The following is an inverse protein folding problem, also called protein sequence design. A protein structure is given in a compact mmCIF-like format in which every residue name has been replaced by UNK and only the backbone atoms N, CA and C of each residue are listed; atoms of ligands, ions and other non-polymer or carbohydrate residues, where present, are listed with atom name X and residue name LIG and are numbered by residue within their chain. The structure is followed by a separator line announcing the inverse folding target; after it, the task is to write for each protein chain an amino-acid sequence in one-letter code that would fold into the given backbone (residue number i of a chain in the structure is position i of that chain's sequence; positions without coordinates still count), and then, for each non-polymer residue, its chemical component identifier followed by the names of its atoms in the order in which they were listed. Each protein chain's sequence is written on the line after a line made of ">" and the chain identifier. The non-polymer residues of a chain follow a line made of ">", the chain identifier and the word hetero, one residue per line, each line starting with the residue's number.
data_IF_242255225676
#
_entry.id   IF_242255225676
#
_cell.length_a   1.000
_cell.length_b   1.000
_cell.length_c   1.000
_cell.angle_alpha   90.00
_cell.angle_beta   90.00
_cell.angle_gamma   90.00
#
_symmetry.space_group_name_H-M   'P 1'
#
loop_
_entity.id
_entity.type
_entity.pdbx_description
1 polymer ?
#
# COMPACT_ATOMS: atom_id res chain seq x y z
N UNK A 1 3.59 -44.14 -89.88
CA UNK A 1 4.44 -45.58 -89.08
C UNK A 1 4.85 -44.68 -87.58
N UNK A 2 4.63 -44.99 -86.90
CA UNK A 2 4.84 -44.85 -85.48
C UNK A 2 4.82 -43.35 -84.64
N UNK A 3 3.56 -42.84 -83.72
CA UNK A 3 3.01 -42.83 -82.70
C UNK A 3 4.32 -41.90 -82.06
N UNK A 4 3.67 -40.99 -80.61
CA UNK A 4 3.91 -40.90 -79.42
C UNK A 4 3.36 -39.47 -78.88
N UNK A 5 2.67 -39.50 -77.90
CA UNK A 5 2.05 -39.16 -76.32
C UNK A 5 2.34 -37.41 -76.38
N UNK A 6 2.18 -36.56 -75.76
CA UNK A 6 0.46 -36.57 -74.92
C UNK A 6 1.67 -35.93 -73.89
N UNK A 7 1.16 -34.58 -73.62
CA UNK A 7 1.51 -34.16 -72.58
C UNK A 7 0.45 -33.07 -71.45
N UNK A 8 -0.15 -33.61 -70.43
CA UNK A 8 -0.88 -32.79 -69.42
C UNK A 8 -0.33 -31.87 -68.77
N UNK A 9 -0.51 -31.13 -68.31
CA UNK A 9 -0.14 -29.65 -67.53
C UNK A 9 -0.77 -29.98 -66.43
N UNK A 10 -0.04 -30.53 -65.12
CA UNK A 10 -0.39 -30.55 -63.80
C UNK A 10 -0.41 -29.29 -63.19
N UNK A 11 -1.11 -28.01 -63.20
CA UNK A 11 -1.11 -27.08 -61.98
C UNK A 11 -0.98 -27.12 -60.68
N UNK A 12 -0.82 -26.58 -59.82
CA UNK A 12 -0.52 -26.90 -58.50
C UNK A 12 -1.45 -25.71 -57.80
N UNK A 13 -2.35 -26.84 -57.31
CA UNK A 13 -3.05 -25.81 -56.13
C UNK A 13 -2.72 -26.00 -54.52
N UNK A 14 -2.35 -24.66 -54.39
CA UNK A 14 -1.64 -23.92 -53.08
C UNK A 14 -2.89 -23.72 -52.09
N UNK A 15 -3.36 -24.78 -51.18
CA UNK A 15 -4.18 -24.72 -50.15
C UNK A 15 -3.31 -23.71 -49.09
N UNK A 16 -3.84 -22.64 -49.23
CA UNK A 16 -3.51 -21.81 -47.76
C UNK A 16 -4.02 -21.96 -46.92
N UNK A 17 -3.39 -23.13 -45.38
CA UNK A 17 -4.39 -23.32 -44.61
C UNK A 17 -4.09 -21.96 -43.59
N UNK A 18 -5.29 -21.44 -43.53
CA UNK A 18 -5.53 -19.93 -42.12
C UNK A 18 -5.47 -20.57 -41.08
N UNK A 19 -4.30 -20.28 -40.03
CA UNK A 19 -3.66 -20.82 -38.75
C UNK A 19 -4.97 -19.84 -38.30
N UNK A 20 -6.22 -19.85 -37.89
CA UNK A 20 -7.00 -19.16 -36.80
C UNK A 20 -6.30 -19.09 -35.31
N UNK A 21 -5.66 -18.12 -34.97
CA UNK A 21 -4.95 -17.97 -33.62
C UNK A 21 -6.13 -17.80 -32.90
N UNK A 22 -6.53 -18.60 -31.69
CA UNK A 22 -8.03 -18.51 -31.48
C UNK A 22 -6.96 -17.63 -29.60
N UNK A 23 -7.28 -16.43 -29.87
CA UNK A 23 -6.31 -15.46 -28.88
C UNK A 23 -7.34 -16.50 -27.36
N UNK A 24 -6.55 -17.35 -26.57
CA UNK A 24 -7.45 -17.61 -25.19
C UNK A 24 -7.24 -16.49 -24.18
N UNK A 25 -8.37 -15.30 -23.84
CA UNK A 25 -8.66 -14.99 -23.23
C UNK A 25 -8.56 -15.48 -22.12
N UNK A 26 -7.75 -15.72 -21.26
CA UNK A 26 -6.87 -16.10 -20.07
C UNK A 26 -8.03 -15.12 -19.06
N UNK A 27 -8.70 -15.66 -18.83
CA UNK A 27 -9.46 -14.89 -17.36
C UNK A 27 -8.72 -14.23 -16.36
N UNK A 28 -8.40 -12.93 -15.59
CA UNK A 28 -7.64 -12.49 -15.44
C UNK A 28 -8.08 -13.26 -13.95
N UNK A 29 -6.72 -13.52 -13.20
CA UNK A 29 -6.51 -14.38 -12.10
C UNK A 29 -7.35 -13.14 -11.02
N UNK A 30 -8.02 -14.35 -10.38
CA UNK A 30 -8.59 -13.24 -8.82
C UNK A 30 -7.87 -12.75 -7.99
N UNK A 31 -8.20 -11.72 -7.86
CA UNK A 31 -7.63 -10.46 -6.23
C UNK A 31 -7.57 -11.31 -5.30
N UNK A 32 -6.80 -11.47 -4.72
CA UNK A 32 -6.23 -12.39 -3.34
C UNK A 32 -5.79 -11.37 -2.38
N UNK A 33 -6.18 -11.17 -1.37
CA UNK A 33 -5.63 -11.04 -0.27
C UNK A 33 -4.09 -11.13 -0.17
N UNK A 34 -3.83 -12.12 -0.28
CA UNK A 34 -2.17 -12.12 -0.37
C UNK A 34 -1.64 -11.69 -1.59
N UNK A 35 -2.15 -11.56 -2.65
CA UNK A 35 -1.63 -10.52 -4.20
C UNK A 35 -1.67 -9.29 -3.97
N UNK A 36 -2.96 -8.60 -3.00
CA UNK A 36 -3.41 -7.41 -2.95
C UNK A 36 -2.60 -6.85 -1.99
N UNK A 37 -1.82 -7.50 -1.12
CA UNK A 37 -0.95 -6.91 -0.04
C UNK A 37 0.12 -7.08 -0.42
N UNK A 38 1.20 -7.99 -1.83
CA UNK A 38 2.12 -7.17 -2.26
C UNK A 38 1.52 -6.49 -3.03
N UNK A 39 0.40 -5.67 -3.68
CA UNK A 39 0.19 -4.32 -4.12
C UNK A 39 0.11 -3.17 -3.78
N UNK A 40 -0.10 -3.52 -2.31
CA UNK A 40 -0.17 -1.92 -1.19
C UNK A 40 1.06 -2.12 -1.25
N UNK A 41 2.49 -2.48 -1.27
CA UNK A 41 3.95 -1.81 -1.14
C UNK A 41 3.74 -1.05 0.11
N UNK A 42 4.59 0.15 -0.40
CA UNK A 42 4.49 1.08 0.92
C UNK A 42 3.39 2.47 0.51
N UNK A 43 2.58 3.07 1.59
CA UNK A 43 1.73 3.96 1.18
C UNK A 43 1.67 5.05 2.61
N UNK A 44 0.53 5.56 2.76
CA UNK A 44 0.87 6.73 3.59
C UNK A 44 -0.77 6.85 4.45
N UNK A 45 -0.69 7.28 5.98
CA UNK A 45 -2.08 7.62 6.18
C UNK A 45 -2.02 8.63 6.13
N UNK A 46 -3.40 9.09 5.95
CA UNK A 46 -4.03 10.80 5.59
C UNK A 46 -5.50 10.97 6.10
N UNK A 47 -5.18 12.30 6.55
CA UNK A 47 -6.82 12.86 7.24
C UNK A 47 -7.30 13.55 5.99
N UNK A 48 -7.65 13.13 4.77
CA UNK A 48 -8.50 13.69 3.90
C UNK A 48 -9.60 13.42 4.12
N UNK A 49 -10.17 12.76 5.11
CA UNK A 49 -11.97 12.48 5.44
C UNK A 49 -12.07 12.54 7.10
N UNK A 50 -11.01 12.97 7.58
CA UNK A 50 -11.00 12.94 9.09
C UNK A 50 -11.02 14.01 9.89
N UNK A 51 -10.22 14.96 9.33
CA UNK A 51 -10.37 16.40 9.96
C UNK A 51 -11.29 17.63 9.20
N UNK A 52 -12.03 18.54 9.83
CA UNK A 52 -12.25 19.69 8.47
C UNK A 52 -11.05 20.52 7.71
N UNK A 53 -10.26 20.31 8.15
CA UNK A 53 -8.63 20.80 7.89
C UNK A 53 -8.15 19.87 6.25
N UNK A 54 -8.04 18.64 6.38
CA UNK A 54 -7.97 17.79 5.51
C UNK A 54 -8.81 17.72 4.25
N UNK A 55 -10.16 17.40 4.69
CA UNK A 55 -11.10 17.66 3.88
C UNK A 55 -11.33 19.10 2.98
N UNK A 56 -10.95 20.05 3.48
CA UNK A 56 -10.98 20.96 2.72
C UNK A 56 -9.92 21.55 1.87
N UNK A 57 -8.39 20.78 2.12
CA UNK A 57 -6.95 20.82 1.59
C UNK A 57 -6.73 19.86 0.65
N UNK A 58 -8.19 18.64 0.61
CA UNK A 58 -7.77 18.15 -0.53
C UNK A 58 -7.87 18.07 -1.45
N UNK A 59 -6.80 18.14 -2.28
CA UNK A 59 -6.60 18.30 -4.18
C UNK A 59 -6.08 17.11 -4.58
N UNK A 60 -6.65 16.63 -5.53
CA UNK A 60 -6.51 15.29 -6.54
C UNK A 60 -4.89 15.02 -7.07
N UNK A 61 -4.20 16.27 -7.33
CA UNK A 61 -2.95 16.21 -7.25
C UNK A 61 -2.03 15.37 -6.52
N UNK A 62 -2.46 15.52 -5.04
CA UNK A 62 -1.94 14.88 -3.83
C UNK A 62 -1.54 13.49 -4.16
N UNK A 63 -2.18 13.10 -5.00
CA UNK A 63 -2.27 11.70 -5.17
C UNK A 63 -1.11 11.36 -6.18
N UNK A 64 -1.51 11.86 -7.47
CA UNK A 64 -0.41 12.17 -8.20
C UNK A 64 0.94 11.99 -7.90
N UNK A 65 1.42 12.82 -6.57
CA UNK A 65 2.57 13.63 -6.12
C UNK A 65 2.81 12.24 -5.07
N UNK A 66 1.67 11.98 -4.85
CA UNK A 66 2.32 10.66 -3.87
C UNK A 66 2.43 9.34 -4.68
N UNK A 67 2.26 8.95 -5.83
CA UNK A 67 2.08 8.09 -6.80
C UNK A 67 3.99 8.27 -7.46
N UNK A 68 4.14 9.91 -7.76
CA UNK A 68 5.58 9.72 -8.36
C UNK A 68 6.80 9.57 -7.49
N UNK A 69 6.41 10.29 -6.26
CA UNK A 69 7.19 9.84 -5.03
C UNK A 69 7.28 8.16 -4.51
N UNK A 70 6.50 7.31 -5.24
CA UNK A 70 6.67 5.91 -5.07
C UNK A 70 5.86 5.09 -4.10
N UNK A 71 4.85 6.32 -3.56
CA UNK A 71 3.80 5.32 -2.52
C UNK A 71 2.34 4.79 -3.50
N UNK A 72 2.04 3.69 -3.11
CA UNK A 72 1.46 2.79 -3.80
C UNK A 72 0.31 2.58 -3.43
N UNK A 73 -0.30 2.98 -2.01
CA UNK A 73 -1.61 3.08 -1.49
C UNK A 73 -1.97 4.41 -0.50
N UNK A 74 -2.76 4.67 -0.69
CA UNK A 74 -2.95 5.14 1.31
C UNK A 74 -4.43 4.94 1.60
N UNK A 75 -4.44 4.95 3.19
CA UNK A 75 -5.04 4.60 4.38
C UNK A 75 -5.48 6.14 4.60
N UNK A 76 -6.79 6.23 3.89
CA UNK A 76 -7.96 7.40 4.13
C UNK A 76 -8.93 7.03 5.78
N UNK A 77 -7.99 8.04 6.79
CA UNK A 77 -8.44 7.57 7.88
C UNK A 77 -10.23 8.86 7.84
N UNK A 78 -11.31 8.19 8.21
CA UNK A 78 -12.34 8.36 8.07
C UNK A 78 -13.43 9.09 9.62
N UNK A 79 -13.47 9.93 10.00
CA UNK A 79 -14.73 10.10 11.18
C UNK A 79 -15.95 10.96 10.67
N UNK A 80 -16.98 10.91 11.56
CA UNK A 80 -18.33 10.65 11.41
C UNK A 80 -19.21 9.70 10.36
N UNK A 81 -20.20 10.17 10.51
CA UNK A 81 -21.95 9.21 10.17
C UNK A 81 -21.68 9.47 8.21
N UNK A 82 -22.21 8.68 8.19
CA UNK A 82 -22.02 8.22 6.40
C UNK A 82 -23.06 9.22 5.68
N UNK A 83 -23.31 10.47 5.53
CA UNK A 83 -23.86 11.09 5.12
C UNK A 83 -23.30 11.24 3.81
N UNK A 84 -24.53 11.68 2.77
CA UNK A 84 -24.18 11.62 1.52
C UNK A 84 -23.28 12.77 1.16
N UNK A 85 -23.12 13.88 1.68
CA UNK A 85 -21.69 15.05 1.35
C UNK A 85 -20.45 13.54 2.00
N UNK A 86 -20.49 13.05 2.84
CA UNK A 86 -19.04 12.78 3.23
C UNK A 86 -18.83 11.08 2.16
N UNK A 87 -20.00 10.36 1.51
CA UNK A 87 -20.17 9.84 0.39
C UNK A 87 -19.50 10.08 -0.97
N UNK A 88 -19.92 11.41 -1.10
CA UNK A 88 -19.42 12.20 -2.62
C UNK A 88 -18.16 12.39 -2.25
N UNK A 89 -17.57 12.71 -1.08
CA UNK A 89 -16.17 13.34 -0.72
C UNK A 89 -15.53 11.97 -1.03
N UNK A 90 -15.96 11.08 -0.56
CA UNK A 90 -15.52 9.76 0.04
C UNK A 90 -15.11 9.12 -1.65
N UNK A 91 -15.89 9.30 -2.50
CA UNK A 91 -15.79 8.58 -3.72
C UNK A 91 -14.56 9.23 -4.82
N UNK A 92 -14.79 11.17 -4.49
CA UNK A 92 -13.71 11.79 -4.85
C UNK A 92 -12.40 11.48 -4.41
N UNK A 93 -11.89 10.82 -3.49
CA UNK A 93 -11.13 10.27 -2.85
C UNK A 93 -10.64 9.14 -4.00
N UNK A 94 -11.46 8.43 -3.87
CA UNK A 94 -11.34 6.85 -4.66
C UNK A 94 -10.73 7.01 -5.52
N UNK A 95 -11.57 8.11 -6.38
CA UNK A 95 -11.47 8.30 -7.88
C UNK A 95 -10.55 9.16 -8.24
N UNK A 96 -9.56 9.84 -7.61
CA UNK A 96 -8.32 10.02 -7.68
C UNK A 96 -7.46 9.25 -7.50
N UNK A 97 -7.65 8.07 -6.11
CA UNK A 97 -6.89 7.33 -6.03
C UNK A 97 -6.33 6.17 -7.44
N UNK A 98 -7.85 5.89 -7.87
CA UNK A 98 -7.92 5.13 -9.30
C UNK A 98 -7.26 5.47 -10.29
N UNK A 99 -7.59 7.52 -11.05
CA UNK A 99 -6.74 8.00 -12.07
C UNK A 99 -5.23 7.58 -11.82
N UNK A 100 -4.59 7.76 -10.92
CA UNK A 100 -3.41 8.33 -10.14
C UNK A 100 -2.91 6.71 -10.01
N UNK A 101 -3.61 5.67 -10.42
CA UNK A 101 -2.90 4.61 -9.68
C UNK A 101 -2.43 4.42 -8.44
N UNK A 102 -2.85 4.65 -7.50
CA UNK A 102 -2.88 4.21 -5.90
C UNK A 102 -3.77 3.85 -5.32
N UNK A 103 -3.53 3.04 -4.67
CA UNK A 103 -4.64 1.85 -3.80
C UNK A 103 -5.18 2.37 -3.08
N UNK A 104 -6.58 2.96 -3.09
CA UNK A 104 -7.41 3.65 -1.61
C UNK A 104 -8.16 2.48 -0.94
N UNK A 105 -7.82 2.83 0.59
CA UNK A 105 -8.14 2.25 1.47
C UNK A 105 -8.82 3.12 2.50
N UNK A 106 -10.50 2.46 2.92
CA UNK A 106 -11.01 3.74 3.84
C UNK A 106 -11.14 3.08 5.12
N UNK A 107 -10.40 3.47 6.01
CA UNK A 107 -10.55 3.56 7.60
C UNK A 107 -11.38 4.87 8.43
N UNK A 108 -12.27 3.31 9.17
CA UNK A 108 -13.15 3.91 9.92
C UNK A 108 -12.96 4.09 10.98
N UNK A 109 -13.29 5.65 12.26
CA UNK A 109 -12.43 6.03 13.07
C UNK A 109 -13.01 5.06 14.60
N UNK A 110 -14.47 5.16 13.92
CA UNK A 110 -15.45 4.23 15.30
C UNK A 110 -15.29 4.71 16.69
N UNK A 111 -15.34 5.61 16.87
CA UNK A 111 -14.77 6.74 18.30
C UNK A 111 -16.02 6.19 19.16
N UNK A 112 -17.19 6.77 18.40
CA UNK A 112 -18.42 6.24 19.72
C UNK A 112 -18.41 4.03 19.88
N UNK A 113 -18.31 3.59 19.21
CA UNK A 113 -18.33 2.08 19.35
C UNK A 113 -16.60 1.74 20.13
N UNK A 114 -15.47 2.77 20.14
CA UNK A 114 -14.83 2.28 20.85
C UNK A 114 -14.78 2.20 22.35
N UNK A 115 -15.51 3.56 22.39
CA UNK A 115 -15.84 4.59 23.82
C UNK A 115 -16.73 3.53 24.63
N UNK A 116 -17.59 3.24 23.79
CA UNK A 116 -18.76 2.07 24.34
C UNK A 116 -19.17 1.10 22.82
N UNK A 117 -18.42 0.00 23.59
CA UNK A 117 -18.99 -1.07 22.98
C UNK A 117 -20.30 -1.61 23.13
N UNK A 118 -21.32 -1.05 23.80
CA UNK A 118 -22.74 -1.37 23.38
C UNK A 118 -23.34 -1.76 21.77
N UNK A 119 -24.92 -2.84 22.30
CA UNK A 119 -25.09 -3.08 21.61
C UNK A 119 -25.77 -2.45 20.20
N UNK A 120 -25.88 -0.96 20.38
CA UNK A 120 -26.44 0.17 19.82
C UNK A 120 -25.50 0.79 19.09
N UNK A 121 -23.79 1.23 19.72
CA UNK A 121 -23.30 1.34 18.65
C UNK A 121 -22.29 0.31 17.60
N UNK A 122 -22.47 -1.09 18.16
CA UNK A 122 -21.70 -1.67 17.62
C UNK A 122 -23.58 -1.93 15.81
N UNK A 123 -24.10 -1.70 16.07
CA UNK A 123 -25.27 -1.52 15.14
C UNK A 123 -25.17 0.03 14.12
N UNK A 124 -24.99 0.74 14.86
CA UNK A 124 -24.23 1.88 14.01
C UNK A 124 -23.15 2.11 13.15
N UNK A 125 -21.80 0.98 13.26
CA UNK A 125 -20.99 0.85 13.49
C UNK A 125 -21.00 -0.12 12.08
N UNK A 126 -22.25 -1.04 11.97
CA UNK A 126 -22.41 -2.34 11.34
C UNK A 126 -23.42 -1.61 10.08
N UNK A 127 -24.18 -0.51 10.24
CA UNK A 127 -24.75 0.17 9.64
C UNK A 127 -23.84 1.33 8.84
N UNK A 128 -23.35 1.46 9.16
CA UNK A 128 -21.94 2.86 8.88
C UNK A 128 -21.51 1.74 7.34
N UNK A 129 -21.02 0.67 7.73
CA UNK A 129 -20.26 -0.31 6.87
C UNK A 129 -21.23 -0.47 6.06
N UNK A 130 -22.34 -1.00 6.04
CA UNK A 130 -23.50 -1.16 4.90
C UNK A 130 -23.87 0.12 4.14
N UNK A 131 -23.97 1.38 4.62
CA UNK A 131 -23.92 2.38 3.59
C UNK A 131 -22.85 2.68 2.63
N UNK A 132 -21.51 2.87 3.28
CA UNK A 132 -20.41 2.42 2.10
C UNK A 132 -20.07 1.48 1.24
N UNK A 133 -20.64 0.42 2.16
CA UNK A 133 -20.28 -0.67 0.91
C UNK A 133 -21.61 -1.01 -0.42
N UNK A 134 -22.74 -0.25 -0.18
CA UNK A 134 -23.76 0.20 -1.40
C UNK A 134 -23.48 0.73 -1.66
N UNK A 135 -22.87 1.84 -1.46
CA UNK A 135 -22.57 3.31 -2.43
C UNK A 135 -21.41 3.08 -3.03
N UNK A 136 -20.50 2.23 -2.81
CA UNK A 136 -19.31 1.83 -3.87
C UNK A 136 -19.81 0.69 -4.29
N UNK A 137 -20.52 -0.19 -3.58
CA UNK A 137 -20.78 -1.49 -4.90
C UNK A 137 -19.93 -2.39 -4.95
N UNK A 138 -19.72 -2.39 -6.55
CA UNK A 138 -18.20 -3.15 -7.04
C UNK A 138 -17.44 -2.82 -7.52
N UNK A 139 -17.80 -1.49 -8.50
CA UNK A 139 -16.96 -0.64 -9.55
C UNK A 139 -15.83 -0.35 -9.03
N UNK A 140 -15.32 -0.47 -7.77
CA UNK A 140 -13.50 0.21 -7.17
C UNK A 140 -13.54 -1.04 -6.52
N UNK A 141 -13.23 -1.89 -7.31
CA UNK A 141 -12.46 -3.28 -6.84
C UNK A 141 -11.05 -3.42 -6.54
N UNK A 142 -10.29 -2.20 -6.44
CA UNK A 142 -9.51 -2.71 -5.59
C UNK A 142 -9.51 -1.36 -4.17
N UNK A 143 -10.35 -0.59 -4.22
CA UNK A 143 -10.76 -0.42 -2.95
C UNK A 143 -11.31 -1.51 -1.84
N UNK A 144 -10.13 -0.34 -0.37
CA UNK A 144 -10.31 -1.86 0.50
C UNK A 144 -10.80 -1.10 1.92
N UNK A 145 -11.54 -1.71 2.99
CA UNK A 145 -12.58 -1.37 3.65
C UNK A 145 -11.56 -1.98 5.03
N UNK A 146 -11.27 -0.84 6.00
CA UNK A 146 -10.00 -1.14 6.99
C UNK A 146 -11.51 -0.97 8.11
N UNK A 147 -11.73 -1.85 8.50
CA UNK A 147 -13.58 -1.35 9.75
C UNK A 147 -13.33 -0.96 10.88
N UNK A 148 -12.30 -0.78 11.52
CA UNK A 148 -11.77 -0.12 12.60
C UNK A 148 -10.45 0.28 12.80
N UNK A 149 -10.42 1.74 12.63
CA UNK A 149 -8.79 2.39 12.68
C UNK A 149 -7.83 2.07 13.34
N UNK A 150 -8.09 1.83 14.62
CA UNK A 150 -7.38 1.30 16.24
C UNK A 150 -8.79 1.18 16.87
N UNK A 151 -8.70 -0.45 16.88
CA UNK A 151 -9.58 -0.85 18.24
C UNK A 151 -9.26 -0.17 19.80
N UNK A 152 -9.33 0.97 20.66
CA UNK A 152 -8.91 1.36 21.78
C UNK A 152 -9.87 1.73 22.67
N UNK A 153 -9.66 1.88 23.72
CA UNK A 153 -10.91 2.71 25.07
C UNK A 153 -11.50 1.18 25.45
N UNK A 154 -12.25 1.50 25.72
CA UNK A 154 -13.37 0.59 26.28
C UNK A 154 -13.21 -1.30 25.46
N UNK A 155 -13.26 -0.95 24.24
CA UNK A 155 -13.19 -1.84 23.62
C UNK A 155 -12.18 -3.03 23.40
N UNK A 156 -10.96 -2.08 23.63
CA UNK A 156 -9.29 -3.13 23.86
C UNK A 156 -10.29 -4.27 24.99
N UNK A 157 -10.96 -4.16 25.77
CA UNK A 157 -11.02 -5.29 26.92
C UNK A 157 -12.09 -5.76 26.67
N UNK A 158 -12.91 -6.20 25.60
CA UNK A 158 -13.91 -6.52 25.17
C UNK A 158 -14.00 -7.42 23.74
N UNK A 159 -12.80 -8.58 23.84
CA UNK A 159 -12.54 -8.98 22.39
C UNK A 159 -13.83 -9.77 22.02
N UNK A 160 -14.90 -10.37 22.93
CA UNK A 160 -15.87 -10.81 22.23
C UNK A 160 -17.09 -9.54 21.45
N UNK A 161 -16.79 -8.73 22.05
CA UNK A 161 -17.83 -7.36 20.99
C UNK A 161 -16.93 -7.08 20.20
N UNK A 162 -15.62 -7.21 19.73
CA UNK A 162 -14.83 -7.11 18.32
C UNK A 162 -14.97 -7.89 17.88
N UNK A 163 -14.85 -9.34 17.88
CA UNK A 163 -14.46 -10.28 16.76
C UNK A 163 -16.50 -10.79 16.40
N UNK A 164 -17.44 -10.45 17.35
CA UNK A 164 -18.80 -10.25 16.72
C UNK A 164 -19.12 -9.22 15.75
N UNK A 165 -18.45 -8.07 16.47
CA UNK A 165 -18.88 -6.94 15.09
C UNK A 165 -17.91 -7.19 13.62
N UNK A 166 -16.56 -7.55 13.78
CA UNK A 166 -16.35 -7.96 12.70
C UNK A 166 -16.63 -9.41 12.19
N UNK A 167 -17.01 -10.11 12.54
CA UNK A 167 -18.09 -11.13 11.84
C UNK A 167 -19.20 -10.64 11.42
N UNK A 168 -20.10 -10.50 11.64
CA UNK A 168 -21.03 -9.77 11.64
C UNK A 168 -21.01 -8.45 10.23
N UNK A 169 -19.76 -7.56 10.47
CA UNK A 169 -19.44 -6.50 9.44
C UNK A 169 -19.19 -7.29 8.20
N UNK A 170 -18.26 -8.12 7.98
CA UNK A 170 -17.41 -8.87 6.78
C UNK A 170 -18.65 -9.52 6.15
N UNK A 171 -18.93 -10.25 6.85
CA UNK A 171 -20.37 -10.91 6.42
C UNK A 171 -21.59 -10.26 5.76
N UNK A 172 -21.84 -9.13 6.26
CA UNK A 172 -22.61 -8.21 5.33
C UNK A 172 -22.11 -7.17 3.95
N UNK A 173 -20.72 -7.21 4.30
CA UNK A 173 -20.11 -6.45 3.40
C UNK A 173 -19.85 -7.65 1.82
N UNK A 174 -19.41 -8.86 2.83
CA UNK A 174 -19.24 -9.68 1.02
C UNK A 174 -20.67 -10.35 1.05
N UNK A 175 -21.68 -10.14 1.69
CA UNK A 175 -22.81 -10.36 1.23
C UNK A 175 -23.81 -9.23 0.00
N UNK A 176 -22.54 -7.90 -0.46
CA UNK A 176 -22.78 -7.22 -1.41
C UNK A 176 -21.89 -6.85 -2.49
N UNK A 177 -20.46 -7.38 -1.98
CA UNK A 177 -19.09 -7.42 -2.69
C UNK A 177 -18.90 -8.17 -1.90
N UNK A 178 -18.92 -10.15 -2.62
CA UNK A 178 -17.57 -11.04 -2.36
C UNK A 178 -16.50 -10.80 -2.57
N UNK A 179 -16.03 -9.94 -3.55
CA UNK A 179 -14.53 -9.45 -3.92
C UNK A 179 -13.66 -8.20 -2.61
N UNK A 180 -15.02 -7.84 -2.27
CA UNK A 180 -14.32 -6.67 -1.11
C UNK A 180 -13.18 -6.95 -0.10
N UNK A 181 -11.93 -6.44 -0.72
CA UNK A 181 -10.32 -5.96 0.67
C UNK A 181 -11.12 -5.91 1.21
N UNK A 182 -11.10 -6.79 2.83
CA UNK A 182 -11.24 -5.83 4.11
C UNK A 182 -9.90 -6.34 5.32
N UNK A 183 -9.76 -5.25 6.02
CA UNK A 183 -8.47 -5.11 6.57
C UNK A 183 -9.60 -5.07 8.40
N UNK A 184 -8.72 -5.87 9.25
CA UNK A 184 -9.15 -5.85 10.69
C UNK A 184 -8.27 -5.84 11.50
N UNK A 185 -8.29 -4.93 12.11
CA UNK A 185 -7.05 -5.30 13.10
C UNK A 185 -7.21 -5.71 15.22
N UNK A 186 -6.19 -6.54 15.58
CA UNK A 186 -6.20 -6.78 16.93
C UNK A 186 -6.82 -5.41 17.88
N UNK A 187 -7.17 -6.28 19.06
CA UNK A 187 -7.42 -5.26 20.04
C UNK A 187 -5.99 -4.35 20.57
N UNK A 188 -5.97 -3.80 21.81
CA UNK A 188 -4.85 -2.98 21.95
C UNK A 188 -4.07 -2.00 21.49
N UNK A 189 -5.32 -1.19 20.22
CA UNK A 189 -4.79 -0.23 19.43
C UNK A 189 -3.52 -1.49 17.85
N UNK A 190 -4.38 -2.17 17.69
CA UNK A 190 -3.91 -3.12 16.26
C UNK A 190 -2.60 -3.58 16.70
N UNK A 191 -2.42 -3.92 18.19
CA UNK A 191 -0.83 -4.75 18.66
C UNK A 191 -0.83 -6.31 18.21
N UNK A 192 0.48 -6.40 17.52
CA UNK A 192 0.28 -7.61 16.60
C UNK A 192 0.36 -8.62 17.22
N UNK A 193 0.96 -8.87 18.97
CA UNK A 193 1.01 -9.63 20.23
C UNK A 193 -0.68 -10.37 20.40
N UNK A 194 -1.50 -8.96 20.08
CA UNK A 194 -2.68 -9.80 20.02
C UNK A 194 -3.80 -10.26 18.66
N UNK A 195 -3.26 -10.53 17.67
CA UNK A 195 -3.68 -11.08 16.53
C UNK A 195 -4.10 -12.81 16.29
N UNK A 196 -3.35 -13.34 17.17
CA UNK A 196 -4.39 -14.69 17.53
C UNK A 196 -5.43 -15.13 18.14
N UNK A 197 -5.74 -13.85 19.13
CA UNK A 197 -7.36 -13.77 19.65
C UNK A 197 -8.40 -12.97 18.67
N UNK A 198 -7.99 -12.99 17.38
CA UNK A 198 -9.08 -12.46 16.69
C UNK A 198 -9.76 -14.04 15.91
N UNK A 199 -10.94 -13.80 15.68
CA UNK A 199 -11.96 -14.95 15.59
C UNK A 199 -12.60 -14.63 13.84
N UNK A 200 -11.72 -14.85 12.89
CA UNK A 200 -12.28 -14.93 11.27
C UNK A 200 -13.42 -15.50 10.54
N UNK A 201 -14.11 -15.42 10.07
CA UNK A 201 -14.96 -16.00 9.35
C UNK A 201 -13.67 -17.07 8.94
N UNK A 202 -14.36 -18.73 8.76
CA UNK A 202 -13.43 -19.46 7.92
C UNK A 202 -13.79 -19.55 6.44
N UNK A 203 -12.07 -19.13 5.77
CA UNK A 203 -12.08 -19.45 4.53
C UNK A 203 -11.76 -17.74 3.81
N UNK A 204 -11.79 -17.37 5.07
CA UNK A 204 -11.93 -16.03 4.56
C UNK A 204 -10.46 -15.30 4.16
N UNK A 205 -9.80 -16.13 3.87
CA UNK A 205 -8.01 -15.53 4.10
C UNK A 205 -7.75 -15.03 2.41
N UNK A 206 -8.31 -15.17 1.89
CA UNK A 206 -8.52 -14.46 -0.07
C UNK A 206 -8.80 -13.07 0.30
N UNK A 207 -9.15 -12.68 1.19
CA UNK A 207 -10.29 -11.23 1.16
C UNK A 207 -10.02 -10.43 2.23
N UNK A 208 -9.59 -11.09 3.25
CA UNK A 208 -9.81 -10.40 4.42
C UNK A 208 -7.62 -10.40 5.16
N UNK A 209 -7.37 -9.18 5.36
CA UNK A 209 -6.29 -9.19 5.87
C UNK A 209 -6.37 -8.76 7.68
N UNK A 210 -5.01 -8.59 8.16
CA UNK A 210 -4.97 -8.09 9.82
C UNK A 210 -4.22 -7.04 9.47
N UNK A 211 -4.73 -5.82 10.16
CA UNK A 211 -4.24 -4.59 10.26
C UNK A 211 -3.17 -4.48 11.53
N UNK A 212 -1.99 -4.19 11.90
CA UNK A 212 -1.56 -3.78 12.97
C UNK A 212 -0.38 -3.05 12.95
N UNK A 213 -0.13 -1.75 14.36
CA UNK A 213 0.47 -1.16 14.09
C UNK A 213 1.81 -1.02 14.80
N UNK A 214 3.08 -0.63 14.82
CA UNK A 214 3.90 -0.39 15.29
C UNK A 214 4.52 0.77 15.04
N UNK A 215 4.77 1.72 16.33
CA UNK A 215 5.37 3.01 16.51
C UNK A 215 4.17 4.00 15.88
N UNK A 216 3.18 4.49 15.87
CA UNK A 216 2.43 5.35 14.98
C UNK A 216 2.54 6.27 15.12
N UNK A 217 3.53 6.80 16.23
CA UNK A 217 3.73 8.27 16.82
C UNK A 217 5.96 7.88 16.91
N UNK A 218 5.80 6.81 16.49
CA UNK A 218 7.58 6.90 16.47
C UNK A 218 7.96 6.29 18.32
N UNK A 219 9.00 5.37 18.40
CA UNK A 219 9.40 5.03 19.25
C UNK A 219 9.55 6.52 20.41
N UNK A 220 9.64 6.28 21.58
CA UNK A 220 10.42 6.78 22.66
C UNK A 220 11.63 6.96 23.02
N UNK A 221 12.24 8.19 23.25
CA UNK A 221 13.53 8.20 23.14
C UNK A 221 14.09 7.36 24.58
N UNK A 222 13.65 7.44 25.55
CA UNK A 222 13.71 7.00 27.03
C UNK A 222 12.69 6.43 27.81
N UNK A 223 12.83 5.55 29.07
CA UNK A 223 11.70 5.22 29.94
C UNK A 223 10.45 4.50 29.40
N UNK A 224 10.54 4.56 28.00
CA UNK A 224 9.44 3.71 27.28
C UNK A 224 9.62 1.92 27.62
N UNK A 225 8.32 1.40 27.06
CA UNK A 225 8.59 0.04 27.07
C UNK A 225 8.74 -0.23 25.17
N UNK A 226 9.08 0.36 24.49
CA UNK A 226 9.83 0.66 23.55
C UNK A 226 10.52 1.56 23.03
N UNK A 227 12.16 1.67 23.53
CA UNK A 227 12.73 2.98 23.56
C UNK A 227 13.64 2.64 22.27
N UNK A 228 13.83 3.92 21.43
CA UNK A 228 15.17 3.86 20.54
C UNK A 228 15.95 5.24 20.73
N UNK A 229 16.84 4.68 21.12
CA UNK A 229 18.40 5.95 21.44
C UNK A 229 19.31 5.95 19.98
N UNK A 230 20.26 4.92 19.96
CA UNK A 230 21.19 4.29 18.82
C UNK A 230 21.19 3.32 17.93
N UNK A 231 19.48 2.62 18.12
CA UNK A 231 19.40 1.40 17.79
C UNK A 231 20.27 0.12 17.88
N UNK A 232 20.08 0.29 19.43
CA UNK A 232 20.76 -1.10 20.31
C UNK A 232 20.19 -2.36 19.81
N UNK A 233 21.22 -3.36 20.09
CA UNK A 233 20.89 -4.75 19.45
C UNK A 233 19.41 -5.28 20.33
N UNK A 234 18.93 -5.01 21.79
CA UNK A 234 17.85 -4.84 22.30
C UNK A 234 16.69 -4.09 21.60
N UNK A 235 17.16 -2.85 21.24
CA UNK A 235 15.53 -1.95 20.39
C UNK A 235 15.12 -2.95 18.87
N UNK A 236 16.64 -3.16 18.75
CA UNK A 236 16.07 -3.74 16.93
C UNK A 236 15.58 -5.33 17.53
N UNK A 237 15.97 -5.83 18.34
CA UNK A 237 15.52 -7.48 18.55
C UNK A 237 13.51 -7.15 18.51
N UNK A 238 13.50 -6.16 19.76
CA UNK A 238 11.62 -5.68 20.13
C UNK A 238 10.96 -5.14 18.51
N UNK A 239 11.84 -4.70 17.79
CA UNK A 239 10.66 -4.59 16.61
C UNK A 239 10.77 -5.40 15.99
N UNK A 240 12.04 -6.85 15.36
CA UNK A 240 11.54 -7.71 15.08
C UNK A 240 10.51 -8.93 16.30
N UNK A 241 10.19 -8.75 17.34
CA UNK A 241 10.04 -9.67 17.95
C UNK A 241 8.38 -9.31 17.53
N UNK A 242 8.01 -7.98 17.35
CA UNK A 242 6.78 -7.86 16.93
C UNK A 242 6.15 -7.90 15.48
N UNK A 243 7.34 -7.78 14.46
CA UNK A 243 7.21 -8.47 13.11
C UNK A 243 7.03 -10.06 13.19
N UNK A 244 7.68 -10.45 13.89
CA UNK A 244 7.76 -11.58 13.86
C UNK A 244 6.48 -12.55 14.57
N UNK A 245 5.88 -11.82 15.46
CA UNK A 245 4.19 -11.97 16.12
C UNK A 245 3.61 -12.04 15.04
N UNK A 246 3.31 -10.76 13.87
CA UNK A 246 2.43 -11.30 12.34
C UNK A 246 2.72 -12.06 12.01
N UNK A 247 3.91 -12.35 11.17
CA UNK A 247 4.24 -13.25 10.27
C UNK A 247 4.05 -14.71 11.05
N UNK A 248 4.40 -15.51 12.30
CA UNK A 248 3.70 -16.42 12.81
C UNK A 248 2.17 -16.73 12.90
N UNK A 249 1.88 -15.18 12.87
CA UNK A 249 0.26 -15.34 12.52
C UNK A 249 -0.24 -15.67 11.07
N UNK A 250 -0.11 -15.23 10.04
CA UNK A 250 0.20 -15.19 8.75
C UNK A 250 0.32 -16.61 8.38
N UNK A 251 1.55 -17.81 8.93
CA UNK A 251 1.82 -18.60 8.88
C UNK A 251 0.99 -19.51 9.45
N UNK A 252 0.03 -19.25 10.29
CA UNK A 252 -0.51 -20.45 11.08
C UNK A 252 -1.81 -20.35 10.63
N UNK A 253 -2.19 -18.78 9.81
CA UNK A 253 -4.03 -18.88 9.90
C UNK A 253 -4.21 -18.52 8.33
N UNK A 254 -2.88 -18.38 6.86
CA UNK A 254 -2.74 -18.27 5.98
C UNK A 254 -3.84 -16.98 5.43
N UNK A 255 -3.73 -16.31 6.70
CA UNK A 255 -3.90 -14.79 6.17
C UNK A 255 -2.89 -13.68 5.97
N UNK A 256 -2.85 -12.72 5.07
CA UNK A 256 -1.94 -12.10 4.95
C UNK A 256 -2.10 -10.34 5.97
N UNK A 257 -1.40 -10.12 5.87
CA UNK A 257 -1.35 -8.59 7.27
C UNK A 257 -0.97 -7.83 6.39
N UNK A 258 -0.51 -6.54 7.42
CA UNK A 258 0.22 -5.21 6.84
C UNK A 258 0.39 -4.70 8.20
N UNK A 259 1.28 -3.41 8.04
CA UNK A 259 1.07 -2.63 9.66
C UNK A 259 0.42 -1.15 8.93
N UNK A 260 -0.83 -0.77 9.38
CA UNK A 260 -1.66 0.04 9.12
C UNK A 260 -1.10 1.55 9.27
N UNK A 261 0.51 1.68 10.51
CA UNK A 261 0.80 2.62 10.78
C UNK A 261 2.13 2.49 11.60
N UNK A 262 3.31 3.47 10.75
CA UNK A 262 4.10 3.72 11.91
C UNK A 262 4.77 4.74 11.30
N UNK A 263 5.95 6.11 12.47
CA UNK A 263 6.35 6.95 12.68
C UNK A 263 7.84 6.55 12.74
N UNK A 264 9.08 7.90 12.56
CA UNK A 264 10.14 7.76 13.45
C UNK A 264 9.57 8.61 14.40
N UNK A 265 8.90 9.12 14.98
CA UNK A 265 8.62 10.42 15.60
C UNK A 265 7.65 11.80 15.19
N UNK A 266 7.40 12.88 16.29
CA UNK A 266 7.20 14.20 15.68
C UNK A 266 8.08 14.44 14.48
N UNK A 267 7.97 14.86 13.48
CA UNK A 267 8.63 15.19 12.48
C UNK A 267 8.75 16.58 12.22
N UNK A 268 7.22 17.44 12.11
CA UNK A 268 7.27 18.19 11.57
C UNK A 268 7.82 19.73 12.06
N UNK A 269 8.22 19.18 13.54
CA UNK A 269 8.43 20.86 13.77
C UNK A 269 10.05 20.89 14.00
N UNK A 270 11.02 20.12 13.82
CA UNK A 270 12.08 19.62 13.62
C UNK A 270 12.87 18.61 12.48
N UNK A 271 13.79 19.54 12.23
CA UNK A 271 14.77 18.72 11.30
C UNK A 271 14.97 17.05 11.47
N UNK A 272 14.70 16.09 10.78
CA UNK A 272 15.43 14.84 10.98
C UNK A 272 16.72 14.61 11.53
N UNK A 273 16.55 13.87 12.22
CA UNK A 273 18.12 13.70 13.51
C UNK A 273 18.54 12.88 13.05
N UNK A 274 19.78 11.96 13.54
CA UNK A 274 20.79 10.61 12.70
C UNK A 274 19.90 9.43 13.22
N UNK A 275 19.33 9.49 14.60
CA UNK A 275 18.55 8.45 14.92
C UNK A 275 16.93 8.22 14.45
N UNK A 276 16.16 9.08 13.62
CA UNK A 276 15.13 8.93 13.40
C UNK A 276 15.40 7.97 12.07
N UNK A 277 17.03 9.02 11.24
CA UNK A 277 17.14 8.03 9.72
C UNK A 277 17.86 6.41 9.68
N UNK A 278 18.23 6.39 11.20
CA UNK A 278 18.57 5.10 11.98
C UNK A 278 18.03 3.87 11.96
N UNK A 279 16.60 4.48 12.53
CA UNK A 279 15.24 3.79 13.18
C UNK A 279 14.54 3.57 11.74
N UNK A 280 14.33 4.63 10.72
CA UNK A 280 13.51 4.49 9.67
C UNK A 280 13.88 3.68 8.81
N UNK A 281 15.22 3.47 8.31
CA UNK A 281 15.79 2.36 7.52
C UNK A 281 15.59 1.12 8.17
N UNK A 282 16.25 1.18 9.21
CA UNK A 282 15.83 -0.34 9.87
C UNK A 282 15.05 -0.82 10.20
N UNK A 283 13.60 -0.22 10.61
CA UNK A 283 12.27 -0.65 10.40
C UNK A 283 11.29 -0.79 9.18
N UNK A 284 12.14 -0.07 8.40
CA UNK A 284 11.15 -0.49 6.79
C UNK A 284 12.21 -1.78 6.11
N UNK A 285 13.64 -2.07 6.12
CA UNK A 285 14.57 -3.14 6.03
C UNK A 285 14.06 -4.07 6.31
N UNK A 286 12.90 -4.13 7.78
CA UNK A 286 12.85 -5.49 8.27
C UNK A 286 11.27 -5.43 7.50
N UNK A 287 10.66 -4.50 7.48
CA UNK A 287 9.41 -4.85 6.95
C UNK A 287 9.50 -5.46 5.63
N UNK A 288 10.40 -4.91 4.83
CA UNK A 288 10.73 -5.54 3.01
C UNK A 288 11.19 -6.55 3.34
N UNK A 289 11.84 -7.04 4.37
CA UNK A 289 12.76 -8.28 4.75
C UNK A 289 11.57 -9.40 4.89
N UNK A 290 10.56 -8.75 6.00
CA UNK A 290 9.20 -10.04 5.78
C UNK A 290 8.41 -9.87 5.07
N UNK A 291 8.55 -8.68 3.68
CA UNK A 291 7.39 -9.00 2.24
C UNK A 291 5.60 -8.56 3.07
N UNK A 292 6.13 -7.73 4.18
CA UNK A 292 4.93 -6.97 4.50
C UNK A 292 4.72 -5.90 4.40
N UNK A 293 3.37 -5.30 3.62
CA UNK A 293 3.35 -3.83 3.21
C UNK A 293 3.20 -2.84 4.55
N UNK A 294 2.99 -1.87 4.44
CA UNK A 294 3.02 -0.68 5.29
C UNK A 294 2.55 0.85 5.08
N UNK A 295 1.97 1.54 5.72
CA UNK A 295 1.78 3.01 5.76
C UNK A 295 2.48 3.23 6.67
N UNK A 296 2.99 4.29 6.18
CA UNK A 296 3.56 5.75 6.75
C UNK A 296 2.79 6.57 7.69
N UNK A 297 2.64 7.27 9.16
CA UNK A 297 2.15 8.24 9.66
C UNK A 297 2.96 9.22 9.65
N UNK A 298 2.06 10.19 9.17
CA UNK A 298 0.98 10.41 8.47
C UNK A 298 1.75 11.63 7.68
N UNK A 299 0.49 11.61 6.74
CA UNK A 299 1.41 12.92 4.97
C UNK A 299 1.48 14.24 5.58
N UNK A 300 0.78 14.56 6.67
CA UNK A 300 0.86 16.09 7.00
C UNK A 300 2.47 16.26 8.08
N UNK A 301 3.00 15.04 8.20
CA UNK A 301 4.17 15.59 8.51
C UNK A 301 5.42 16.10 7.15
N UNK A 302 4.75 15.18 5.98
CA UNK A 302 5.66 14.91 4.68
C UNK A 302 5.31 16.19 3.95
N UNK A 303 4.03 16.26 3.94
CA UNK A 303 3.00 17.16 2.43
C UNK A 303 2.65 18.15 3.14
N UNK A 304 2.26 19.55 2.18
CA UNK A 304 1.99 20.31 2.64
C UNK A 304 0.76 20.59 1.45
N UNK A 305 -0.26 20.19 2.20
CA UNK A 305 -2.01 20.11 1.42
C UNK A 305 -2.46 21.73 0.77
N UNK A 306 -2.42 22.93 1.25
CA UNK A 306 -1.97 23.52 1.06
C UNK A 306 -1.65 24.07 -0.15
N UNK A 307 -0.13 23.85 -0.01
CA UNK A 307 0.93 24.81 -1.12
C UNK A 307 1.17 23.62 -2.11
N UNK A 308 0.44 22.29 -2.06
CA UNK A 308 0.86 21.00 -3.03
C UNK A 308 2.14 20.54 -3.25
N UNK A 309 2.91 20.80 -1.79
CA UNK A 309 4.21 20.28 -1.99
C UNK A 309 4.79 19.38 -0.98
N UNK A 310 5.90 18.55 -1.23
CA UNK A 310 7.01 18.00 0.28
C UNK A 310 7.47 19.31 1.25
N UNK A 311 7.35 18.58 2.21
CA UNK A 311 7.89 19.64 2.99
C UNK A 311 9.80 19.29 2.60
N UNK A 312 10.44 20.04 2.51
CA UNK A 312 12.03 19.84 2.15
C UNK A 312 12.12 19.35 2.88
N UNK A 313 12.66 19.55 4.51
CA UNK A 313 13.19 19.54 5.34
C UNK A 313 12.72 17.30 5.76
N UNK A 314 11.90 17.19 5.38
CA UNK A 314 11.43 16.36 6.09
C UNK A 314 11.31 14.81 4.81
N UNK A 315 11.59 15.41 3.35
CA UNK A 315 11.48 14.58 2.64
C UNK A 315 12.62 13.59 2.09
N UNK A 316 14.06 14.23 3.08
CA UNK A 316 14.77 12.69 2.85
C UNK A 316 14.83 12.13 3.89
N UNK A 317 14.11 12.18 5.03
CA UNK A 317 13.83 11.13 6.18
C UNK A 317 12.42 10.48 5.40
N UNK A 318 11.51 10.78 4.35
CA UNK A 318 10.33 9.99 3.61
C UNK A 318 10.95 9.07 2.51
N UNK A 319 12.06 9.41 2.09
CA UNK A 319 12.73 8.80 0.97
C UNK A 319 13.40 7.46 1.84
N UNK A 320 14.22 8.12 2.85
CA UNK A 320 14.38 6.23 3.61
C UNK A 320 13.58 5.53 3.89
N UNK A 321 12.39 6.02 4.43
CA UNK A 321 11.17 4.88 4.78
C UNK A 321 10.70 4.49 3.86
N UNK A 322 10.21 4.89 2.87
CA UNK A 322 9.80 4.52 1.01
C UNK A 322 11.04 3.09 0.52
N UNK A 323 12.19 4.33 0.35
CA UNK A 323 12.98 3.39 -0.44
C UNK A 323 14.12 2.97 0.42
N UNK A 324 14.29 2.19 1.54
CA UNK A 324 14.75 2.36 2.32
C UNK A 324 16.79 1.31 1.44
N UNK A 325 17.56 1.65 1.75
CA UNK A 325 19.24 0.92 1.78
C UNK A 325 19.52 0.62 2.75
N UNK A 326 18.79 -1.29 2.74
CA UNK A 326 18.89 -2.14 3.57
C UNK A 326 20.74 -3.03 3.29
N UNK A 327 20.57 -3.83 4.04
CA UNK A 327 21.96 -4.28 4.27
C UNK A 327 21.84 -5.64 3.63
N UNK A 328 22.11 -5.76 2.34
CA UNK A 328 22.05 -6.93 1.95
C UNK A 328 23.72 -8.36 2.40
N UNK A 329 23.11 -9.29 2.80
CA UNK A 329 23.73 -9.88 3.65
C UNK A 329 25.02 -10.63 2.59
N UNK A 330 26.19 -10.42 3.12
CA UNK A 330 26.91 -10.80 1.95
C UNK A 330 27.87 -9.82 1.41
N UNK A 331 27.42 -8.46 1.57
CA UNK A 331 28.28 -7.13 1.05
C UNK A 331 29.31 -5.88 1.79
N UNK A 332 30.27 -6.40 1.67
CA UNK A 332 30.84 -5.96 2.71
C UNK A 332 30.55 -4.15 2.45
N UNK A 333 30.86 -3.30 4.11
CA UNK A 333 30.77 -1.63 3.36
C UNK A 333 32.02 -1.35 2.54
N UNK A 334 31.48 -0.97 1.26
CA UNK A 334 32.45 -0.36 0.48
C UNK A 334 32.07 -0.51 -1.17
N UNK A 335 31.53 -1.70 -0.97
CA UNK A 335 31.18 -2.03 -2.53
C UNK A 335 30.20 -1.43 -3.08
N UNK A 336 30.03 -0.23 -3.33
CA UNK A 336 29.73 1.12 -4.10
C UNK A 336 29.83 1.17 -5.29
N UNK A 337 28.74 0.66 -6.22
CA UNK A 337 28.51 0.94 -7.67
C UNK A 337 29.80 1.20 -8.52
N UNK A 338 30.37 0.15 -9.22
CA UNK A 338 31.77 0.36 -10.24
C UNK A 338 30.33 0.36 -11.64
N UNK A 339 30.56 2.02 -11.77
CA UNK A 339 29.76 1.76 -13.60
C UNK A 339 30.03 0.83 -14.76
N UNK A 340 29.50 0.57 -14.86
CA UNK A 340 29.82 -0.33 -16.49
C UNK A 340 30.64 0.24 -16.82
N UNK A 341 31.76 0.34 -17.18
CA UNK A 341 32.52 1.05 -18.50
C UNK A 341 31.66 0.84 -19.74
N UNK A 342 31.48 1.98 -20.53
CA UNK A 342 31.18 1.57 -21.81
C UNK A 342 31.94 1.23 -22.27
N UNK A 343 31.52 -0.08 -23.91
CA UNK A 343 32.62 -0.53 -24.41
C UNK A 343 32.75 0.73 -25.37
N UNK A 344 34.30 0.45 -25.61
CA UNK A 344 35.08 1.68 -26.34
C UNK A 344 34.53 1.82 -27.72
N UNK A 345 34.68 3.25 -27.97
CA UNK A 345 34.13 4.01 -29.10
C UNK A 345 35.44 3.62 -29.96
N UNK A 346 35.24 2.78 -31.10
CA UNK A 346 36.15 3.18 -32.10
C UNK A 346 36.07 4.76 -32.54
N UNK A 347 37.54 4.97 -32.72
CA UNK A 347 38.20 5.99 -33.33
C UNK A 347 37.93 6.22 -34.91
N UNK A 348 36.86 7.37 -35.20
CA UNK A 348 36.96 7.45 -36.57
C UNK A 348 37.61 8.65 -36.51
N UNK A 349 38.77 8.81 -37.49
CA UNK A 349 39.52 9.97 -37.52
C UNK A 349 39.03 11.45 -38.26
N UNK A 350 38.77 12.87 -38.15
CA UNK A 350 38.35 13.58 -39.00
C UNK A 350 39.20 13.97 -40.31
N UNK A 351 38.00 14.24 -41.55
CA UNK A 351 38.38 14.26 -42.42
C UNK A 351 38.33 15.88 -42.30
N UNK A 352 39.40 16.76 -43.03
CA UNK A 352 40.38 17.94 -43.28
C UNK A 352 38.85 18.56 -44.36
N UNK A 353 38.87 19.87 -44.08
CA UNK A 353 38.18 21.38 -44.23
C UNK A 353 38.12 21.29 -45.90
N UNK A 354 37.41 22.24 -46.20
CA UNK A 354 36.72 22.60 -47.38
C UNK A 354 36.26 23.92 -47.18
N UNK A 355 37.01 24.81 -48.03
CA UNK A 355 37.37 26.08 -47.69
C UNK A 355 35.84 27.28 -48.21
N UNK A 356 35.39 28.51 -47.97
CA UNK A 356 34.42 29.01 -48.19
C UNK A 356 34.60 30.15 -49.41
N UNK A 357 33.62 30.28 -50.63
CA UNK A 357 33.74 30.72 -51.45
C UNK A 357 32.54 31.26 -50.86
N UNK A 358 33.08 32.77 -51.41
CA UNK A 358 32.13 34.10 -51.35
C UNK A 358 32.40 34.80 -52.62
N UNK A 359 31.34 34.84 -53.52
CA UNK A 359 31.08 36.26 -54.47
C UNK A 359 30.12 36.10 -55.38
N UNK A 360 29.05 37.26 -54.80
CA UNK A 360 28.28 37.72 -55.32
C UNK A 360 28.90 38.91 -56.51
N UNK A 361 29.32 39.30 -57.63
CA UNK A 361 27.33 39.43 -58.65
C UNK A 361 27.80 38.11 -59.50
#
# INVERSE_FOLDING_TARGET
>A
MVKILGGVVFKPLIASLMLTSAVVYAKPMPLTAARYAQQLGVGMDVDWARTERGIREFDPLVVRDFKAKGLTHVRIRVAGAPTEARLIHLRKLVEACEYYGVIPIIAYQADAYKTDPSASHEKELINWWSVVARYFGQTSPLLGFDLIYEPADKLNHNMASLNRVYDKTIRLIHAIDPQRMIFVAPRMRAAPEDLSALKLPAQSQNYVLAEWHIFPWGPLKSGGKYPWTSGTAAEKAAIRARINAAVRWQHKTGHASWVGGWAPGESIKMTPVASQFAFARFMACELKKAHIPYAINADTQFYDGEEGAWRPAQEPLLNAMIAPECETPGKKPGEGNVKPSAPDAISVTPAAASTPGSAIP
#
